data_IF_734713882066
#
_entry.id   IF_734713882066
#
_cell.length_a   1.000
_cell.length_b   1.000
_cell.length_c   1.000
_cell.angle_alpha   90.00
_cell.angle_beta   90.00
_cell.angle_gamma   90.00
#
_symmetry.space_group_name_H-M   'P 1'
#
loop_
_entity.id
_entity.type
_entity.pdbx_description
1 polymer ?
#
# COMPACT_ATOMS: atom_id res chain seq x y z
N UNK A 1 -7.62 -16.85 -2.28
CA UNK A 1 -7.06 -15.43 -2.35
C UNK A 1 -5.84 -14.76 -2.88
N UNK A 2 -5.72 -13.47 -3.36
CA UNK A 2 -4.41 -13.46 -3.55
C UNK A 2 -3.50 -12.36 -3.49
N UNK A 3 -4.13 -11.89 -2.25
CA UNK A 3 -3.19 -11.40 -1.38
C UNK A 3 -4.43 -9.91 -0.69
N UNK A 4 -2.92 -9.11 0.16
CA UNK A 4 -4.12 -7.84 0.80
C UNK A 4 -3.69 -6.69 0.40
N UNK A 5 -4.61 -5.61 0.11
CA UNK A 5 -4.10 -4.09 -0.06
C UNK A 5 -4.44 -3.16 1.14
N UNK A 6 -3.34 -2.45 1.21
CA UNK A 6 -4.44 -1.56 2.48
C UNK A 6 -5.14 -0.27 1.88
N UNK A 7 -6.17 -0.17 1.99
CA UNK A 7 -7.13 0.59 1.18
C UNK A 7 -7.04 1.87 1.67
N UNK A 8 -6.14 3.01 2.39
CA UNK A 8 -6.03 4.09 2.87
C UNK A 8 -4.88 3.66 3.65
N UNK A 9 -3.42 4.34 2.97
CA UNK A 9 -2.18 4.60 3.83
C UNK A 9 -2.14 5.93 4.13
N UNK A 10 -1.80 5.83 5.32
CA UNK A 10 -1.73 7.75 5.74
C UNK A 10 -0.56 8.12 5.55
N UNK A 11 -0.34 9.31 5.30
CA UNK A 11 0.88 10.34 5.16
C UNK A 11 1.93 10.51 5.73
N UNK A 12 1.74 10.33 7.30
CA UNK A 12 2.24 10.36 8.63
C UNK A 12 1.98 8.73 9.37
N UNK A 13 1.94 7.91 9.05
CA UNK A 13 2.10 6.68 9.57
C UNK A 13 2.87 6.81 11.12
N UNK A 14 1.64 5.98 12.08
CA UNK A 14 2.11 6.43 13.58
C UNK A 14 2.95 4.71 13.27
N UNK A 15 3.14 4.42 14.91
CA UNK A 15 3.93 3.21 14.96
C UNK A 15 2.39 1.95 14.95
N UNK A 16 1.82 2.06 15.04
CA UNK A 16 0.21 1.01 14.70
C UNK A 16 0.42 0.80 13.01
N UNK A 17 0.58 2.20 12.18
CA UNK A 17 0.39 1.25 11.13
C UNK A 17 1.38 0.92 10.61
N UNK A 18 2.83 1.36 10.94
CA UNK A 18 4.13 0.67 10.45
C UNK A 18 4.04 -1.00 11.31
N UNK A 19 3.94 -0.92 12.48
CA UNK A 19 3.72 -2.40 13.29
C UNK A 19 2.89 -3.41 12.00
N UNK A 20 1.30 -2.88 12.25
CA UNK A 20 -0.12 -3.75 10.97
C UNK A 20 0.85 -4.58 10.00
N UNK A 21 1.84 -3.14 9.24
CA UNK A 21 2.23 -3.29 8.13
C UNK A 21 3.31 -4.70 7.78
N UNK A 22 3.96 -4.93 8.99
CA UNK A 22 4.80 -6.20 9.21
C UNK A 22 4.15 -7.49 9.26
N UNK A 23 2.62 -7.42 10.01
CA UNK A 23 1.88 -8.15 10.50
C UNK A 23 0.35 -8.62 9.28
N UNK A 24 0.37 -7.73 8.73
CA UNK A 24 -0.56 -7.99 7.69
C UNK A 24 -0.65 -9.28 6.83
N UNK A 25 0.88 -9.41 5.92
CA UNK A 25 1.18 -10.40 5.45
C UNK A 25 1.32 -12.01 6.57
N UNK A 26 1.34 -11.83 7.38
CA UNK A 26 1.23 -13.30 8.47
C UNK A 26 -0.40 -13.14 8.45
N UNK A 27 -1.28 -12.24 9.30
CA UNK A 27 -2.69 -12.75 9.97
C UNK A 27 -3.06 -13.63 8.38
N UNK A 28 -3.41 -12.96 7.54
CA UNK A 28 -3.60 -12.66 6.31
C UNK A 28 -3.42 -14.37 5.68
N UNK A 29 -2.30 -14.94 5.67
CA UNK A 29 -1.63 -15.36 5.53
C UNK A 29 -1.43 -15.53 3.77
N UNK A 30 -1.08 -14.65 3.13
CA UNK A 30 -1.14 -13.62 1.88
C UNK A 30 -0.45 -12.81 1.73
N UNK A 31 0.10 -12.26 0.66
CA UNK A 31 1.12 -11.30 0.23
C UNK A 31 0.47 -9.82 0.22
N UNK A 32 1.47 -8.92 0.86
CA UNK A 32 0.59 -7.26 0.77
C UNK A 32 1.22 -7.22 -0.98
N UNK A 33 -0.16 -6.69 -1.25
CA UNK A 33 -0.25 -6.22 -3.16
C UNK A 33 -0.44 -4.97 -3.29
N UNK A 34 -0.68 -4.05 -2.45
CA UNK A 34 -0.21 -2.52 -2.71
C UNK A 34 -0.67 -2.01 -1.22
N UNK A 35 -0.37 -0.47 -1.42
CA UNK A 35 -0.98 0.64 -0.44
C UNK A 35 -1.34 1.20 -1.09
N UNK A 36 -2.96 1.97 -1.18
CA UNK A 36 -3.55 3.34 -1.42
C UNK A 36 -3.54 4.71 -0.51
N UNK A 37 -2.60 5.41 -1.18
CA UNK A 37 -2.07 6.61 -0.06
C UNK A 37 -3.59 7.28 0.18
N UNK A 38 -3.99 7.59 0.96
CA UNK A 38 -4.68 8.23 2.07
C UNK A 38 -5.23 9.74 1.37
N UNK A 39 -6.55 10.06 0.92
CA UNK A 39 -6.99 11.17 0.39
C UNK A 39 -6.87 10.99 -0.93
N UNK A 40 -6.54 9.85 -1.51
CA UNK A 40 -6.59 9.58 -3.37
C UNK A 40 -8.12 9.48 -4.12
N UNK A 41 -9.43 9.97 -3.08
CA UNK A 41 -10.65 9.18 -3.42
C UNK A 41 -11.23 10.69 -3.79
N UNK A 42 -10.16 11.97 -3.32
CA UNK A 42 -10.71 13.44 -3.51
C UNK A 42 -10.05 13.62 -4.89
N UNK A 43 -9.43 12.49 -5.69
CA UNK A 43 -8.62 13.36 -6.53
C UNK A 43 -9.44 13.87 -7.86
N UNK A 44 -9.63 14.16 -8.93
CA UNK A 44 -10.09 14.14 -10.42
C UNK A 44 -9.77 13.40 -10.78
N UNK A 45 -10.44 12.54 -11.59
CA UNK A 45 -10.43 11.17 -12.07
C UNK A 45 -9.12 11.41 -13.11
N UNK A 46 -8.41 12.08 -13.39
CA UNK A 46 -7.50 12.44 -14.94
C UNK A 46 -6.23 11.68 -13.52
N UNK A 47 -6.17 12.52 -12.17
CA UNK A 47 -5.73 12.18 -11.18
C UNK A 47 -4.90 11.09 -10.78
N UNK A 48 -6.53 10.89 -10.42
CA UNK A 48 -6.58 9.09 -10.00
C UNK A 48 -6.02 8.13 -10.81
N UNK A 49 -6.04 8.34 -12.05
CA UNK A 49 -6.11 7.75 -12.85
C UNK A 49 -4.38 7.46 -13.06
N UNK A 50 -3.74 8.44 -13.18
CA UNK A 50 -2.35 8.64 -13.61
C UNK A 50 -1.69 8.37 -12.59
N UNK A 51 -2.34 8.60 -10.88
CA UNK A 51 -1.24 7.54 -10.14
C UNK A 51 -1.95 6.32 -9.55
N UNK A 52 -2.94 5.82 -10.07
CA UNK A 52 -3.51 4.90 -9.73
C UNK A 52 -2.44 2.86 -10.04
N UNK A 53 -1.53 3.13 -11.33
CA UNK A 53 -0.81 2.18 -11.57
C UNK A 53 0.34 2.28 -10.30
N UNK A 54 0.74 3.27 -9.50
CA UNK A 54 2.18 3.11 -8.55
C UNK A 54 1.33 2.63 -6.93
N UNK A 55 0.07 2.08 -7.39
CA UNK A 55 -0.46 1.78 -5.85
C UNK A 55 -0.71 0.39 -5.61
N UNK A 56 -0.71 -0.54 -6.49
CA UNK A 56 -0.74 -1.95 -6.12
C UNK A 56 0.44 -2.63 -7.32
N UNK A 57 0.62 -4.17 -6.91
CA UNK A 57 1.71 -4.36 -7.25
C UNK A 57 1.68 -4.88 -8.13
N UNK A 58 2.58 -5.75 -9.05
CA UNK A 58 2.21 -6.38 -10.51
C UNK A 58 0.89 -7.37 -10.69
N UNK A 59 1.01 -8.31 -10.00
CA UNK A 59 0.09 -9.06 -9.97
C UNK A 59 -1.47 -8.69 -9.70
N UNK A 60 -1.64 -7.28 -9.32
CA UNK A 60 -3.17 -6.71 -9.73
C UNK A 60 -2.59 -6.02 -10.94
N UNK A 61 -1.38 -5.38 -11.92
CA UNK A 61 -1.55 -4.87 -12.99
C UNK A 61 -0.48 -3.05 -12.85
N UNK A 62 0.05 -3.16 -10.85
CA UNK A 62 0.99 -2.05 -10.88
C UNK A 62 2.09 -2.32 -11.00
N UNK A 63 3.14 -1.08 -10.37
CA UNK A 63 4.46 -1.02 -10.48
C UNK A 63 4.49 -1.07 -8.64
N UNK A 64 3.88 -1.07 -7.43
CA UNK A 64 4.78 -1.20 -6.33
C UNK A 64 4.86 -2.39 -5.52
N UNK A 65 5.94 -2.33 -5.13
CA UNK A 65 7.13 -2.79 -4.34
C UNK A 65 6.60 -3.19 -2.79
N UNK A 66 6.63 -4.02 -2.31
CA UNK A 66 6.15 -4.32 -1.20
C UNK A 66 7.33 -4.54 -0.25
N UNK A 67 8.64 -4.60 -0.92
CA UNK A 67 9.78 -5.04 0.25
C UNK A 67 10.33 -3.34 -0.10
N UNK A 68 10.73 -2.64 -0.73
CA UNK A 68 11.17 -1.08 -1.04
C UNK A 68 9.97 -0.49 -0.08
N UNK A 69 8.35 -0.57 0.24
CA UNK A 69 7.55 0.25 0.64
C UNK A 69 7.36 -0.16 2.11
N UNK A 70 8.27 -1.15 2.55
CA UNK A 70 8.17 -1.96 4.20
C UNK A 70 9.80 -1.33 4.51
N UNK A 71 10.94 -1.11 3.39
CA UNK A 71 12.01 -0.79 4.12
C UNK A 71 11.92 1.37 4.62
N UNK A 72 10.78 1.56 3.92
CA UNK A 72 10.95 3.05 3.72
C UNK A 72 9.41 3.55 4.73
N UNK A 73 9.07 2.60 5.30
CA UNK A 73 8.44 2.84 6.59
C UNK A 73 8.74 2.93 7.90
N UNK A 74 9.62 1.89 7.93
CA UNK A 74 10.92 1.39 9.07
C UNK A 74 12.03 2.34 9.19
N UNK A 75 12.25 3.14 8.38
CA UNK A 75 12.96 4.45 8.74
C UNK A 75 12.34 5.34 9.05
N UNK A 76 13.25 5.90 10.49
CA UNK A 76 12.90 7.14 11.07
C UNK A 76 14.43 8.19 11.00
#
# INVERSE_FOLDING_TARGET
MLGVVVGSWPNEPDLASRCNLADLPVVAEAPLLGAVPEGVGLLWPAGFRAAAPSWPARPLGGTWDAEEFAVAQAAE
#
